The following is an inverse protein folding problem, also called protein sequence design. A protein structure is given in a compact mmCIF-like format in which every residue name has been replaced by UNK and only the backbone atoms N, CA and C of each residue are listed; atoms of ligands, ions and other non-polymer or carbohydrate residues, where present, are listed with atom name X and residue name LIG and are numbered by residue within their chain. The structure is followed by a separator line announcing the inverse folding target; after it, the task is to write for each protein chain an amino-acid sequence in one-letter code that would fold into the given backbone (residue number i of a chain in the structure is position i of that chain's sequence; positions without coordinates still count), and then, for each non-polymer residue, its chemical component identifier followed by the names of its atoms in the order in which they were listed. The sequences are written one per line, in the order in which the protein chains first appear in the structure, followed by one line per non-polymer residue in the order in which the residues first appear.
data_IF_371766217873
#
_entry.id   IF_371766217873
#
_cell.length_a   1.000
_cell.length_b   1.000
_cell.length_c   1.000
_cell.angle_alpha   90.00
_cell.angle_beta   90.00
_cell.angle_gamma   90.00
#
_symmetry.space_group_name_H-M   'P 1'
#
loop_
_entity.id
_entity.type
_entity.pdbx_description
1 polymer ?
#
# COMPACT_ATOMS: atom_id res chain seq x y z
N UNK A 1 47.25 8.66 60.15
CA UNK A 1 46.11 9.28 59.47
C UNK A 1 46.19 8.55 57.77
N UNK A 2 45.03 7.51 57.90
CA UNK A 2 44.62 7.46 56.71
C UNK A 2 43.52 6.92 56.74
N UNK A 3 42.50 7.51 56.28
CA UNK A 3 41.02 6.68 56.35
C UNK A 3 40.93 6.25 55.05
N UNK A 4 40.40 4.33 55.63
CA UNK A 4 39.56 3.90 54.29
C UNK A 4 38.54 4.53 53.89
N UNK A 5 38.56 5.13 52.75
CA UNK A 5 37.46 5.52 52.00
C UNK A 5 36.38 4.44 51.39
N UNK A 6 35.21 3.84 51.92
CA UNK A 6 34.41 3.22 51.10
C UNK A 6 33.68 3.78 50.53
N UNK A 7 33.51 3.58 49.16
CA UNK A 7 32.26 3.94 48.18
C UNK A 7 31.55 3.16 48.11
N UNK A 8 30.11 3.60 48.31
CA UNK A 8 29.10 2.82 47.87
C UNK A 8 28.90 2.79 46.75
N UNK A 9 28.91 1.44 46.34
CA UNK A 9 28.43 0.64 44.83
C UNK A 9 26.92 1.00 45.04
N UNK A 10 26.25 2.14 44.42
CA UNK A 10 24.66 2.44 44.08
C UNK A 10 24.51 1.73 42.67
N UNK A 11 23.63 0.36 43.18
CA UNK A 11 23.06 -0.43 42.46
C UNK A 11 21.77 0.18 41.47
N UNK A 12 22.41 0.37 39.91
CA UNK A 12 21.16 1.23 39.24
C UNK A 12 20.26 0.25 38.70
N UNK A 13 19.01 0.23 39.36
CA UNK A 13 17.98 -0.48 38.71
C UNK A 13 17.35 -0.12 37.45
N UNK A 14 17.99 -0.62 36.29
CA UNK A 14 17.09 -0.85 34.82
C UNK A 14 16.22 -0.91 35.05
N UNK A 15 14.87 -0.21 35.13
CA UNK A 15 12.98 -0.61 34.92
C UNK A 15 13.13 -0.11 33.30
N UNK A 16 13.28 -2.30 32.77
CA UNK A 16 12.68 -2.25 30.98
C UNK A 16 11.51 -2.21 31.22
N UNK A 17 10.65 -0.53 31.24
CA UNK A 17 9.09 -0.68 30.83
C UNK A 17 9.21 -1.03 29.47
N UNK A 18 9.22 -2.53 29.02
CA UNK A 18 8.11 -2.99 27.86
C UNK A 18 7.09 -2.58 27.83
N UNK A 19 6.98 -1.62 26.87
CA UNK A 19 5.96 -1.07 26.12
C UNK A 19 5.82 -2.17 25.31
N UNK A 20 4.82 -2.94 25.75
CA UNK A 20 4.13 -3.90 24.65
C UNK A 20 3.58 -2.68 24.07
N UNK A 21 3.77 -1.90 23.24
CA UNK A 21 3.01 -1.67 21.59
C UNK A 21 1.84 -2.69 21.48
N UNK A 22 0.71 -2.89 21.63
CA UNK A 22 -0.41 -3.23 20.68
C UNK A 22 -0.66 -2.62 19.66
N UNK A 23 0.55 -2.88 18.74
CA UNK A 23 0.86 -2.82 17.24
C UNK A 23 -0.70 -3.31 16.71
N UNK A 24 -1.87 -2.35 16.53
CA UNK A 24 -2.77 -2.74 15.60
C UNK A 24 -2.44 -3.30 14.46
N UNK A 25 -2.75 -4.08 13.54
CA UNK A 25 -2.59 -4.96 12.73
C UNK A 25 -3.11 -3.74 11.24
N UNK A 26 -3.23 -4.09 10.00
CA UNK A 26 -3.74 -3.42 8.84
C UNK A 26 -4.76 -4.62 8.74
N UNK A 27 -6.00 -4.57 9.73
CA UNK A 27 -7.57 -4.99 9.62
C UNK A 27 -8.41 -4.20 9.02
N UNK A 28 -8.87 -4.08 7.83
CA UNK A 28 -9.92 -2.53 7.56
C UNK A 28 -11.07 -3.04 8.21
N UNK A 29 -11.75 -2.79 9.15
CA UNK A 29 -12.65 -2.79 10.38
C UNK A 29 -14.13 -3.59 9.31
N UNK A 30 -14.17 -3.14 8.42
CA UNK A 30 -14.74 -3.76 7.40
C UNK A 30 -14.44 -3.80 5.77
N UNK A 31 -14.45 -5.07 5.14
CA UNK A 31 -14.10 -5.30 3.56
C UNK A 31 -16.01 -5.25 3.16
N UNK A 32 -15.78 -4.73 1.55
CA UNK A 32 -14.72 -4.39 1.31
C UNK A 32 -14.61 -2.56 1.59
N UNK A 33 -13.24 -2.15 1.62
CA UNK A 33 -12.88 -0.62 2.01
C UNK A 33 -12.48 0.12 0.57
N UNK A 34 -13.10 1.10 0.24
CA UNK A 34 -13.01 2.00 -0.88
C UNK A 34 -12.24 3.53 -0.78
N UNK A 35 -11.16 3.90 -1.31
CA UNK A 35 -11.11 5.43 -1.59
C UNK A 35 -11.22 6.05 -3.17
N UNK A 36 -11.59 6.56 -3.20
CA UNK A 36 -12.07 7.45 -4.25
C UNK A 36 -11.44 8.82 -4.31
N UNK A 37 -10.77 8.79 -5.87
CA UNK A 37 -10.49 10.49 -6.53
C UNK A 37 -11.50 10.82 -7.78
N UNK A 38 -11.31 11.91 -8.55
CA UNK A 38 -11.88 12.30 -9.45
C UNK A 38 -11.85 11.03 -10.86
N UNK A 39 -10.48 10.57 -10.58
CA UNK A 39 -9.52 9.78 -11.61
C UNK A 39 -10.39 8.27 -11.57
N UNK A 40 -9.60 8.24 -9.97
CA UNK A 40 -9.62 6.33 -9.53
C UNK A 40 -10.10 6.18 -8.98
N UNK A 41 -10.95 4.83 -8.78
CA UNK A 41 -11.29 4.17 -7.43
C UNK A 41 -10.63 2.91 -7.26
N UNK A 42 -9.86 3.32 -5.84
CA UNK A 42 -9.18 1.67 -5.18
C UNK A 42 -10.15 0.79 -4.41
N UNK A 43 -10.28 -0.68 -4.14
CA UNK A 43 -10.85 -1.06 -3.44
C UNK A 43 -10.26 -2.29 -3.14
N UNK A 44 -10.08 -2.51 -1.63
CA UNK A 44 -9.76 -3.79 -0.98
C UNK A 44 -10.90 -4.50 -0.30
N UNK A 45 -10.71 -5.55 -1.11
CA UNK A 45 -11.96 -6.69 -1.04
C UNK A 45 -11.24 -8.18 -0.14
N UNK A 46 -12.22 -9.08 0.50
CA UNK A 46 -11.35 -10.28 0.85
C UNK A 46 -11.14 -10.99 -0.47
N UNK A 47 -9.88 -11.60 -0.16
CA UNK A 47 -9.08 -12.82 -0.98
C UNK A 47 -10.38 -13.69 -1.86
N UNK A 48 -10.18 -13.29 -3.10
CA UNK A 48 -11.18 -14.44 -4.23
C UNK A 48 -10.97 -15.45 -4.18
N UNK A 49 -9.79 -16.32 -3.87
CA UNK A 49 -9.39 -17.49 -3.64
C UNK A 49 -9.54 -18.05 -2.69
N UNK A 50 -10.44 -18.95 -2.77
CA UNK A 50 -11.26 -20.01 -1.78
C UNK A 50 -11.05 -21.30 -1.69
N UNK A 51 -9.81 -21.95 -0.94
CA UNK A 51 -9.38 -23.46 -1.14
C UNK A 51 -8.04 -23.96 -1.40
N UNK A 52 -6.87 -22.62 -1.84
CA UNK A 52 -5.40 -23.07 -1.75
C UNK A 52 -4.89 -22.52 -0.93
N UNK A 53 -3.25 -22.89 -0.87
CA UNK A 53 -1.89 -22.95 0.06
C UNK A 53 -1.85 -21.36 0.60
N UNK A 54 -2.69 -20.45 -0.12
CA UNK A 54 -2.13 -18.90 0.04
C UNK A 54 -3.57 -18.77 0.82
N UNK A 55 -4.29 -19.03 1.59
CA UNK A 55 -5.43 -18.34 2.48
C UNK A 55 -4.32 -18.24 3.36
N UNK A 56 -5.15 -16.96 4.56
CA UNK A 56 -4.73 -16.56 5.31
C UNK A 56 -4.11 -17.21 6.42
N UNK A 57 -2.17 -17.39 6.98
CA UNK A 57 -1.82 -17.61 8.05
C UNK A 57 -2.21 -17.23 9.09
N UNK A 58 -2.81 -17.65 10.04
CA UNK A 58 -3.12 -16.86 11.40
C UNK A 58 -2.09 -16.56 12.28
N UNK A 59 -1.53 -14.89 12.51
CA UNK A 59 -1.00 -15.10 13.02
C UNK A 59 0.28 -14.29 12.34
N UNK A 60 0.66 -14.46 10.80
CA UNK A 60 1.59 -14.80 10.19
C UNK A 60 1.00 -13.32 8.88
N UNK A 61 -0.15 -13.73 8.45
CA UNK A 61 -0.40 -12.77 7.67
C UNK A 61 -1.69 -13.05 6.94
N UNK A 62 -2.26 -12.03 6.96
CA UNK A 62 -3.87 -11.83 6.13
C UNK A 62 -3.66 -11.73 4.75
N UNK A 63 -4.98 -12.46 3.85
CA UNK A 63 -5.02 -12.26 2.35
C UNK A 63 -5.72 -11.42 1.98
N UNK A 64 -5.42 -10.79 0.75
CA UNK A 64 -7.07 -9.50 0.57
C UNK A 64 -6.58 -9.72 -1.38
N UNK A 65 -7.97 -8.95 -1.57
CA UNK A 65 -8.03 -9.17 -3.03
C UNK A 65 -7.98 -6.96 -3.41
N UNK A 66 -7.57 -6.53 -4.38
CA UNK A 66 -7.52 -5.40 -4.97
C UNK A 66 -8.10 -5.10 -6.33
N UNK A 67 -8.55 -3.67 -6.39
CA UNK A 67 -9.62 -3.92 -7.53
C UNK A 67 -9.42 -1.81 -7.61
N UNK A 68 -8.51 -2.15 -8.72
CA UNK A 68 -7.99 -0.66 -9.29
C UNK A 68 -9.03 0.18 -10.60
N UNK A 69 -9.87 0.93 -10.23
CA UNK A 69 -10.99 1.41 -11.71
C UNK A 69 -10.43 2.38 -11.78
N UNK A 70 -10.63 2.81 -13.48
CA UNK A 70 -10.84 3.86 -14.34
C UNK A 70 -11.79 4.61 -13.50
N UNK A 71 -12.50 5.86 -13.10
CA UNK A 71 -13.61 6.37 -12.98
C UNK A 71 -13.61 7.82 -13.98
N UNK A 72 -12.51 8.28 -14.03
CA UNK A 72 -11.94 9.94 -14.77
C UNK A 72 -11.86 9.66 -16.15
N UNK A 73 -10.98 10.35 -16.68
CA UNK A 73 -10.80 10.13 -18.46
C UNK A 73 -9.97 9.14 -18.57
N UNK A 74 -9.64 8.99 -20.16
CA UNK A 74 -8.71 8.08 -20.35
C UNK A 74 -7.27 8.09 -19.67
N UNK A 75 -6.44 6.84 -19.58
CA UNK A 75 -5.42 7.28 -18.57
C UNK A 75 -4.57 6.27 -19.61
N UNK A 76 -3.22 6.85 -19.76
CA UNK A 76 -2.11 5.50 -20.86
C UNK A 76 -0.66 5.75 -19.94
N UNK A 77 -0.37 4.06 -20.12
CA UNK A 77 1.39 4.16 -19.59
C UNK A 77 1.00 3.97 -17.86
N UNK A 78 -0.05 3.38 -17.56
CA UNK A 78 -0.68 3.46 -16.46
C UNK A 78 0.11 2.02 -15.53
N UNK A 79 0.49 2.82 -14.49
CA UNK A 79 1.00 1.87 -13.52
C UNK A 79 0.69 1.56 -12.13
N UNK A 80 0.44 0.52 -11.34
CA UNK A 80 -0.38 0.70 -10.22
C UNK A 80 1.17 -0.30 -9.45
N UNK A 81 1.44 0.65 -8.20
CA UNK A 81 1.97 0.01 -7.32
C UNK A 81 1.49 -0.04 -6.06
N UNK A 82 2.12 -1.30 -5.32
CA UNK A 82 1.17 -1.47 -3.90
C UNK A 82 2.06 -2.02 -3.18
N UNK A 83 2.56 -1.09 -1.75
CA UNK A 83 3.38 -1.12 -0.85
C UNK A 83 2.78 -1.36 0.33
N UNK A 84 3.07 -2.46 1.53
CA UNK A 84 2.91 -2.27 2.65
C UNK A 84 4.18 -1.49 3.78
N UNK A 85 3.68 -1.12 4.94
CA UNK A 85 4.56 -0.69 5.56
C UNK A 85 5.40 -2.05 6.54
N UNK A 86 6.16 -1.98 7.35
CA UNK A 86 7.30 -3.01 7.96
C UNK A 86 7.33 -2.46 9.30
N UNK A 87 7.40 -3.52 10.72
CA UNK A 87 7.67 -2.56 11.70
C UNK A 87 8.98 -1.62 11.52
N UNK A 88 9.63 -0.71 12.61
CA UNK A 88 10.39 -0.28 12.76
C UNK A 88 11.68 0.10 11.51
N UNK A 89 10.70 0.10 10.63
CA UNK A 89 11.82 0.76 9.53
C UNK A 89 10.79 1.60 8.67
N UNK A 90 11.42 2.98 8.44
CA UNK A 90 10.75 3.63 7.04
C UNK A 90 10.85 3.04 5.81
N UNK A 91 11.08 2.43 5.17
CA UNK A 91 11.18 1.58 3.46
C UNK A 91 9.88 0.88 3.61
N UNK A 92 8.87 0.79 2.92
CA UNK A 92 7.73 0.16 2.50
C UNK A 92 7.83 -0.98 1.90
N UNK A 93 7.52 -2.35 1.56
CA UNK A 93 7.85 -3.07 0.79
C UNK A 93 7.13 -3.43 -0.19
N UNK A 94 7.27 -3.49 -1.35
CA UNK A 94 6.54 -3.65 -2.65
C UNK A 94 5.87 -5.23 -2.49
N UNK A 95 4.52 -5.03 -3.02
CA UNK A 95 3.45 -6.56 -3.05
C UNK A 95 3.83 -6.69 -4.43
N UNK A 96 3.32 -5.78 -5.23
CA UNK A 96 3.42 -5.97 -6.90
C UNK A 96 3.25 -4.98 -7.25
N UNK A 97 3.65 -4.95 -9.34
CA UNK A 97 3.52 -3.68 -9.65
C UNK A 97 2.31 -4.37 -10.84
N UNK A 98 1.59 -3.16 -11.45
CA UNK A 98 0.62 -4.11 -12.69
C UNK A 98 0.61 -2.68 -13.74
N UNK A 99 0.94 -2.75 -14.67
CA UNK A 99 1.22 -2.17 -16.19
C UNK A 99 -0.14 -2.50 -16.86
N UNK A 100 -0.35 -1.15 -17.57
CA UNK A 100 -1.30 -1.58 -18.92
C UNK A 100 -0.95 0.08 -19.36
N UNK A 101 -1.19 -0.24 -21.06
CA UNK A 101 -0.71 0.99 -21.75
C UNK A 101 -1.74 2.13 -22.24
N UNK A 102 -2.64 1.53 -21.99
CA UNK A 102 -4.23 2.48 -22.09
C UNK A 102 -5.36 1.88 -21.47
N UNK A 103 -5.99 2.98 -20.80
CA UNK A 103 -7.42 2.56 -19.90
C UNK A 103 -8.48 2.97 -20.93
N UNK A 104 -9.96 2.96 -21.65
CA UNK A 104 -10.75 3.81 -21.94
C UNK A 104 -11.33 3.92 -20.43
N UNK A 105 -12.39 4.68 -20.37
CA UNK A 105 -13.42 5.63 -19.73
C UNK A 105 -14.66 4.60 -19.96
N UNK A 106 -15.36 4.07 -19.28
CA UNK A 106 -16.75 2.78 -19.66
C UNK A 106 -16.71 1.68 -18.78
N UNK A 107 -17.87 0.75 -19.50
CA UNK A 107 -18.27 -0.42 -19.63
C UNK A 107 -16.94 -1.13 -19.36
N UNK A 108 -16.02 -1.16 -20.23
CA UNK A 108 -15.06 -1.54 -20.55
C UNK A 108 -13.92 -1.19 -19.19
N UNK A 109 -14.17 -0.35 -18.42
CA UNK A 109 -13.23 0.03 -17.28
C UNK A 109 -13.67 -1.09 -15.90
N UNK A 110 -14.57 -1.76 -16.43
CA UNK A 110 -14.90 -2.70 -15.46
C UNK A 110 -13.89 -3.35 -14.98
N UNK A 111 -13.01 -3.37 -13.60
CA UNK A 111 -12.09 -4.16 -13.36
C UNK A 111 -10.88 -3.90 -14.06
N UNK A 112 -10.19 -2.44 -13.94
CA UNK A 112 -8.79 -1.82 -15.12
C UNK A 112 -7.73 -2.81 -14.55
N UNK A 113 -7.28 -2.95 -13.36
CA UNK A 113 -6.08 -4.09 -12.04
C UNK A 113 -6.77 -4.84 -11.17
N UNK A 114 -6.59 -5.94 -11.57
CA UNK A 114 -7.31 -6.89 -10.27
C UNK A 114 -5.93 -7.95 -10.13
N UNK A 115 -6.10 -7.87 -8.93
CA UNK A 115 -5.44 -8.68 -8.13
C UNK A 115 -5.80 -9.21 -7.14
N UNK A 116 -5.85 -11.15 -7.01
CA UNK A 116 -7.49 -11.41 -6.96
C UNK A 116 -6.73 -11.90 -5.22
N UNK A 117 -5.84 -12.19 -5.11
CA UNK A 117 -4.91 -12.76 -3.29
C UNK A 117 -3.49 -11.93 -3.47
N UNK A 118 -3.33 -11.43 -2.32
CA UNK A 118 -2.22 -10.80 -1.81
C UNK A 118 -1.91 -10.46 -0.51
N UNK A 119 -0.68 -11.06 0.35
CA UNK A 119 -0.50 -11.17 1.62
C UNK A 119 -0.55 -10.32 2.27
N UNK A 120 -0.67 -9.52 3.15
CA UNK A 120 -0.24 -8.38 3.88
C UNK A 120 0.34 -8.89 5.30
N UNK A 121 1.48 -9.03 6.01
CA UNK A 121 1.66 -9.16 7.29
C UNK A 121 0.68 -8.54 8.10
N UNK A 122 0.14 -9.18 9.25
CA UNK A 122 -0.16 -9.33 10.89
C UNK A 122 0.46 -8.09 11.41
N UNK A 123 1.42 -7.59 11.17
CA UNK A 123 2.21 -6.57 11.86
C UNK A 123 2.44 -5.47 11.01
N UNK A 124 2.08 -5.26 9.58
CA UNK A 124 1.95 -3.99 9.04
C UNK A 124 0.84 -3.06 9.10
N UNK A 125 0.57 -2.06 9.26
CA UNK A 125 -0.17 -1.32 9.62
C UNK A 125 -1.08 -0.46 8.70
N UNK A 126 -1.04 -0.59 7.92
CA UNK A 126 -0.76 0.62 6.18
C UNK A 126 -0.42 -0.29 5.22
N UNK A 127 -1.34 -0.36 4.02
CA UNK A 127 -1.15 -0.41 2.74
C UNK A 127 -1.52 0.95 1.79
N UNK A 128 -0.69 0.80 1.24
CA UNK A 128 -0.28 2.04 -0.02
C UNK A 128 -0.76 1.97 -1.11
N UNK A 129 -1.25 2.21 -2.17
CA UNK A 129 -1.72 2.02 -3.71
C UNK A 129 -1.28 3.48 -4.31
N UNK A 130 0.15 3.70 -4.86
CA UNK A 130 0.29 4.27 -5.86
C UNK A 130 -0.31 4.37 -7.39
N UNK A 131 -0.58 4.82 -7.60
CA UNK A 131 -1.11 5.15 -9.23
C UNK A 131 -0.69 6.01 -10.41
N UNK A 132 0.14 5.65 -11.05
CA UNK A 132 1.11 6.91 -12.70
C UNK A 132 0.37 6.38 -13.85
N UNK A 133 0.02 7.42 -14.39
CA UNK A 133 -0.53 7.63 -15.62
C UNK A 133 -0.11 8.50 -16.56
N UNK A 134 -0.13 8.45 -17.72
CA UNK A 134 -0.65 9.95 -18.69
C UNK A 134 -1.61 10.09 -19.15
N UNK A 135 -1.84 11.10 -19.71
CA UNK A 135 -2.43 11.54 -20.85
C UNK A 135 -1.78 10.80 -22.04
N UNK A 136 -3.04 11.48 -23.17
CA UNK A 136 -2.02 10.94 -24.44
C UNK A 136 -1.31 10.69 -24.72
N UNK A 137 -0.23 9.60 -24.80
CA UNK A 137 1.10 9.90 -24.84
C UNK A 137 1.97 11.14 -25.54
N UNK A 138 1.57 11.39 -26.65
CA UNK A 138 1.85 12.64 -26.85
C UNK A 138 0.86 13.81 -27.82
N UNK A 139 1.24 14.61 -27.95
CA UNK A 139 0.32 15.59 -28.87
C UNK A 139 1.34 16.01 -30.27
N UNK A 140 0.65 16.00 -31.34
CA UNK A 140 1.87 16.46 -32.55
C UNK A 140 1.14 17.90 -32.92
N UNK A 141 2.27 18.69 -33.02
CA UNK A 141 1.80 20.13 -33.27
C UNK A 141 2.00 20.01 -34.48
N UNK A 142 1.02 21.65 -35.06
CA UNK A 142 1.13 21.59 -36.70
C UNK A 142 2.34 21.52 -37.54
N UNK A 143 3.78 21.74 -37.10
CA UNK A 143 5.21 21.45 -37.74
C UNK A 143 5.67 19.97 -37.71
N UNK A 144 4.49 19.14 -36.85
CA UNK A 144 4.89 17.60 -36.97
C UNK A 144 5.85 17.38 -35.77
N UNK A 145 6.29 18.17 -34.51
CA UNK A 145 6.70 17.64 -34.07
C UNK A 145 5.69 17.27 -32.33
N UNK A 146 6.30 15.74 -31.95
CA UNK A 146 5.86 15.40 -30.79
C UNK A 146 5.86 16.09 -29.33
N UNK A 147 4.94 16.56 -28.37
CA UNK A 147 4.94 16.75 -27.49
C UNK A 147 4.95 15.65 -26.28
N UNK A 148 5.51 14.80 -25.74
CA UNK A 148 5.13 14.14 -24.46
C UNK A 148 3.82 14.67 -23.74
N UNK A 149 3.08 13.52 -23.02
CA UNK A 149 2.13 13.85 -22.34
C UNK A 149 2.77 13.94 -21.02
N UNK A 150 1.67 14.87 -19.95
CA UNK A 150 1.71 15.14 -18.51
C UNK A 150 1.98 13.45 -17.87
N UNK A 151 2.97 13.04 -17.20
CA UNK A 151 2.40 12.35 -15.83
C UNK A 151 1.84 12.59 -14.50
N UNK A 152 1.14 12.17 -14.37
CA UNK A 152 0.59 12.26 -13.31
C UNK A 152 0.52 10.65 -11.76
N UNK A 153 0.35 11.67 -10.71
CA UNK A 153 0.04 10.29 -9.40
C UNK A 153 -0.59 10.44 -8.88
N UNK A 154 -1.16 9.85 -8.08
CA UNK A 154 -1.98 9.44 -7.16
C UNK A 154 -1.68 8.56 -6.05
N UNK A 155 -1.54 8.26 -4.63
CA UNK A 155 -1.47 7.59 -3.65
C UNK A 155 -3.31 7.56 -2.79
N UNK A 156 -3.30 5.95 -2.55
CA UNK A 156 -4.48 5.78 -1.65
C UNK A 156 -3.91 5.05 -0.33
N UNK A 157 -3.97 5.61 0.24
CA UNK A 157 -3.38 4.67 2.11
C UNK A 157 -4.55 4.59 3.13
N UNK A 158 -4.53 2.92 2.86
CA UNK A 158 -5.38 1.97 3.62
C UNK A 158 -4.99 2.09 5.13
N UNK A 159 -5.54 2.34 5.75
CA UNK A 159 -5.10 1.94 7.56
C UNK A 159 -6.07 1.11 8.30
N UNK A 160 -5.81 0.84 9.63
CA UNK A 160 -6.68 0.85 10.48
C UNK A 160 -7.51 1.59 11.06
N UNK A 161 -8.79 2.06 11.55
CA UNK A 161 -9.62 3.22 11.97
C UNK A 161 -8.69 3.15 13.62
#
# INVERSE_FOLDING_TARGET
MQYLKLFPLTLISFLIFSFSSTAEAFNPNKLPVSQKSEQWNVQIGESKMKNNSFDSKKGVYDSYSLDVKNIGKEAYNVTVEVYRNEPKVQKKYELFTMKKDHIINGTESINCFQHTNFPISVKSKELEVLVTWQEKPYTVLKDGKQIEARKYKETFIFKDK
#
